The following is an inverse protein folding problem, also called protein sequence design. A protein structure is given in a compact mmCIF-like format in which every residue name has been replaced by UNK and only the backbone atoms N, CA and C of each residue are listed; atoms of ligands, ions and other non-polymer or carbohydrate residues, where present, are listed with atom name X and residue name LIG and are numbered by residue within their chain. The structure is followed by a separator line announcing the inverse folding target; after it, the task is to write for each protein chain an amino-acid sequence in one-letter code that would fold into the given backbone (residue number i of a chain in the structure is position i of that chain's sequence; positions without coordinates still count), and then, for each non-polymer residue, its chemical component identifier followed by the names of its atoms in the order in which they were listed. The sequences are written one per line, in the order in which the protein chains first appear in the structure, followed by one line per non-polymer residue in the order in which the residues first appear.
data_IF_911457180331
#
_entry.id   IF_911457180331
#
_cell.length_a   1.000
_cell.length_b   1.000
_cell.length_c   1.000
_cell.angle_alpha   90.00
_cell.angle_beta   90.00
_cell.angle_gamma   90.00
#
_symmetry.space_group_name_H-M   'P 1'
#
loop_
_entity.id
_entity.type
_entity.pdbx_description
1 polymer ?
#
# COMPACT_ATOMS: atom_id res chain seq x y z
N UNK A 1 1.87 3.09 -9.10
CA UNK A 1 2.69 4.25 -8.99
C UNK A 1 3.65 4.12 -7.60
N UNK A 2 4.70 4.59 -7.30
CA UNK A 2 6.11 4.28 -6.43
C UNK A 2 5.68 4.87 -5.37
N UNK A 3 5.60 4.82 -4.06
CA UNK A 3 5.62 5.27 -3.11
C UNK A 3 6.68 5.28 -2.62
N UNK A 4 7.30 6.82 -2.32
CA UNK A 4 8.62 7.09 -1.36
C UNK A 4 8.47 7.08 0.11
N UNK A 5 9.41 6.88 0.83
CA UNK A 5 9.15 7.25 2.30
C UNK A 5 9.61 8.76 2.75
N UNK A 6 10.33 9.63 1.76
CA UNK A 6 10.96 10.83 1.60
C UNK A 6 10.44 11.58 1.19
N UNK A 7 9.61 12.09 0.03
CA UNK A 7 9.12 13.01 -0.45
C UNK A 7 8.76 12.61 -1.52
N UNK A 8 6.83 13.80 -1.92
CA UNK A 8 6.11 12.94 -3.19
C UNK A 8 4.98 13.03 -3.52
N UNK A 9 4.30 13.30 -4.20
CA UNK A 9 3.01 13.91 -4.36
C UNK A 9 1.91 12.34 -4.07
N UNK A 10 2.30 11.28 -4.90
CA UNK A 10 1.93 10.11 -3.93
C UNK A 10 1.64 10.15 -2.51
N UNK A 11 2.99 10.28 -2.22
CA UNK A 11 3.09 9.87 -0.13
C UNK A 11 1.90 10.80 0.19
N UNK A 12 1.94 12.21 -0.10
CA UNK A 12 1.38 13.24 0.35
C UNK A 12 -0.18 13.21 0.11
N UNK A 13 -0.78 12.45 -1.34
CA UNK A 13 -2.47 12.60 -1.61
C UNK A 13 -2.83 11.39 -0.59
N UNK A 14 -1.76 9.82 -0.74
CA UNK A 14 -2.19 8.81 0.22
C UNK A 14 -2.79 9.14 1.66
N UNK A 15 -1.48 9.82 2.71
CA UNK A 15 -1.48 10.36 3.67
C UNK A 15 -2.72 11.33 3.59
N UNK A 16 -2.92 12.62 3.39
CA UNK A 16 -4.40 13.63 3.05
C UNK A 16 -5.61 12.78 3.07
N UNK A 17 -5.57 11.67 2.16
CA UNK A 17 -6.85 10.69 2.08
C UNK A 17 -7.28 10.21 3.21
N UNK A 18 -5.87 9.20 4.13
CA UNK A 18 -6.04 8.58 5.19
C UNK A 18 -6.72 9.77 6.20
N UNK A 19 -6.03 10.62 6.61
CA UNK A 19 -6.03 11.86 7.47
C UNK A 19 -7.87 12.45 7.35
N UNK A 20 -7.88 12.41 6.19
CA UNK A 20 -9.82 13.03 5.67
C UNK A 20 -10.56 11.96 5.96
N UNK A 21 -10.65 10.06 5.87
CA UNK A 21 -10.71 9.58 6.40
C UNK A 21 -11.26 9.10 8.00
N UNK A 22 -10.16 9.55 8.41
CA UNK A 22 -10.20 9.14 10.07
C UNK A 22 -10.94 10.29 10.37
N UNK A 23 -11.20 11.22 9.86
CA UNK A 23 -11.81 12.85 10.81
C UNK A 23 -13.14 12.56 9.94
N UNK A 24 -13.58 12.17 8.87
CA UNK A 24 -14.62 12.32 7.81
C UNK A 24 -15.52 11.03 8.74
N UNK A 25 -15.23 10.10 8.58
CA UNK A 25 -15.32 8.86 7.94
C UNK A 25 -14.78 7.67 9.29
N UNK A 26 -15.25 7.73 10.52
CA UNK A 26 -14.63 6.88 11.45
C UNK A 26 -15.04 5.84 11.43
N UNK A 27 -15.98 5.65 10.60
CA UNK A 27 -16.81 4.13 10.74
C UNK A 27 -15.63 3.16 9.96
N UNK A 28 -14.72 3.90 8.52
CA UNK A 28 -13.62 3.22 7.81
C UNK A 28 -12.03 3.51 8.68
N UNK A 29 -12.05 1.82 8.95
CA UNK A 29 -10.59 1.37 9.40
C UNK A 29 -9.54 1.71 7.61
N UNK A 30 -8.64 2.71 7.78
CA UNK A 30 -8.10 2.95 5.95
C UNK A 30 -6.32 2.45 6.90
N UNK A 31 -5.74 1.36 6.33
CA UNK A 31 -4.55 0.91 6.50
C UNK A 31 -3.88 0.92 4.92
N UNK A 32 -2.54 1.80 4.45
CA UNK A 32 -1.54 2.19 4.24
C UNK A 32 -0.76 1.02 3.88
N UNK A 33 -0.97 0.39 2.96
CA UNK A 33 0.28 -0.70 2.74
C UNK A 33 1.51 -0.53 1.54
N UNK A 34 2.44 0.09 2.09
CA UNK A 34 3.57 0.53 1.41
C UNK A 34 4.93 -0.24 1.70
N UNK A 35 6.01 -0.07 0.37
CA UNK A 35 7.38 -0.43 0.77
C UNK A 35 7.87 0.02 1.90
N UNK A 36 9.05 -0.82 2.34
CA UNK A 36 10.13 -0.49 3.93
C UNK A 36 10.91 -1.45 3.93
N UNK A 37 11.76 -0.94 5.21
CA UNK A 37 13.34 -1.76 5.05
C UNK A 37 12.61 -3.23 5.61
N UNK A 38 11.30 -3.45 6.48
CA UNK A 38 11.36 -4.72 7.21
C UNK A 38 9.47 -4.69 6.87
N UNK A 39 9.30 -5.69 7.21
CA UNK A 39 7.85 -6.44 7.11
C UNK A 39 7.21 -5.92 8.50
N UNK A 40 6.33 -5.04 8.30
CA UNK A 40 5.37 -5.01 10.07
C UNK A 40 5.25 -3.67 10.10
N UNK A 41 4.52 -3.45 11.19
CA UNK A 41 3.57 -1.99 11.29
C UNK A 41 4.62 -0.61 11.41
N UNK A 42 4.32 -0.14 10.36
CA UNK A 42 5.74 1.47 10.43
C UNK A 42 4.89 2.17 11.06
N UNK A 43 4.15 2.57 11.55
CA UNK A 43 3.14 3.57 11.85
C UNK A 43 1.95 3.26 11.96
N UNK A 44 0.81 3.86 13.15
CA UNK A 44 -0.45 3.60 13.34
C UNK A 44 -1.29 3.59 11.78
N UNK A 45 -1.95 2.35 11.20
CA UNK A 45 -2.53 2.37 10.05
C UNK A 45 -2.07 2.47 9.47
N UNK A 46 -0.20 2.11 8.89
CA UNK A 46 0.72 2.00 8.05
C UNK A 46 1.78 0.59 8.00
N UNK A 47 1.15 -0.23 7.13
CA UNK A 47 2.03 -1.55 7.29
C UNK A 47 3.09 -1.43 6.38
N UNK A 48 4.52 -1.93 6.72
CA UNK A 48 5.06 -1.90 5.51
C UNK A 48 5.63 -3.35 5.24
N UNK A 49 5.56 -3.06 3.64
CA UNK A 49 6.02 -4.75 3.38
C UNK A 49 7.58 -4.48 2.61
N UNK A 50 8.65 -5.44 3.09
CA UNK A 50 10.01 -5.15 2.82
C UNK A 50 10.12 -4.99 1.75
N UNK A 51 11.28 -4.70 1.33
CA UNK A 51 11.86 -3.93 -0.27
C UNK A 51 13.14 -3.21 -0.39
N UNK A 52 13.76 -3.83 -1.22
CA UNK A 52 15.13 -3.27 -1.16
C UNK A 52 15.26 -1.91 -1.95
N UNK A 53 16.23 -1.02 -1.30
CA UNK A 53 16.82 0.34 -1.68
C UNK A 53 16.86 0.41 -3.24
N UNK A 54 16.36 1.09 -3.70
CA UNK A 54 16.94 1.64 -5.32
C UNK A 54 18.49 2.24 -5.16
N UNK A 55 19.56 1.60 -5.33
CA UNK A 55 20.47 2.83 -5.79
C UNK A 55 20.13 4.06 -6.12
N UNK A 56 20.59 4.88 -5.66
CA UNK A 56 20.48 6.55 -6.48
C UNK A 56 19.27 7.06 -6.04
N UNK A 57 17.83 6.32 -5.52
CA UNK A 57 16.87 6.39 -6.27
C UNK A 57 15.49 7.01 -5.01
N UNK A 58 16.55 8.13 -4.53
CA UNK A 58 16.10 8.89 -3.28
C UNK A 58 15.08 8.27 -1.88
N UNK A 59 15.31 7.35 -1.78
CA UNK A 59 14.46 6.47 -1.05
C UNK A 59 13.64 5.78 -1.17
N UNK A 60 13.40 5.54 -2.64
CA UNK A 60 12.60 4.45 -3.58
C UNK A 60 13.03 2.94 -3.22
N UNK A 61 11.70 2.08 -3.09
CA UNK A 61 12.18 1.03 -2.82
C UNK A 61 11.79 0.12 -3.51
N UNK A 62 12.29 -1.13 -3.90
CA UNK A 62 11.73 -1.91 -5.26
C UNK A 62 10.93 -3.16 -4.95
N UNK A 63 9.71 -3.29 -5.12
CA UNK A 63 8.65 -4.17 -4.36
C UNK A 63 9.05 -5.24 -5.50
N UNK A 64 9.59 -6.50 -5.11
CA UNK A 64 10.10 -7.53 -5.94
C UNK A 64 9.11 -8.88 -6.24
N UNK A 65 8.00 -8.87 -5.15
CA UNK A 65 8.04 -10.24 -5.09
C UNK A 65 6.17 -10.05 -4.13
N UNK A 66 5.47 -10.39 -5.42
CA UNK A 66 3.90 -10.25 -5.16
C UNK A 66 3.45 -11.00 -3.87
N UNK A 67 4.37 -12.21 -3.84
CA UNK A 67 4.06 -12.93 -2.80
C UNK A 67 3.66 -12.49 -1.52
N UNK A 68 4.76 -11.52 -1.00
CA UNK A 68 5.16 -10.80 0.13
C UNK A 68 3.71 -10.04 0.18
N UNK A 69 3.51 -9.33 -0.22
CA UNK A 69 2.67 -8.38 -0.65
C UNK A 69 1.40 -8.97 -0.38
N UNK A 70 0.79 -10.15 -1.13
CA UNK A 70 -0.49 -10.22 -0.83
C UNK A 70 -0.37 -11.32 0.02
N UNK A 71 0.16 -11.89 1.06
CA UNK A 71 0.80 -12.01 2.33
C UNK A 71 0.14 -11.51 3.15
N UNK A 72 0.78 -9.83 3.15
CA UNK A 72 0.25 -9.14 3.90
C UNK A 72 -1.09 -8.48 4.23
N UNK A 73 -1.83 -7.72 2.77
CA UNK A 73 -3.08 -8.23 2.48
C UNK A 73 -3.26 -9.31 3.19
N UNK A 74 -3.96 -10.04 2.47
CA UNK A 74 -4.24 -11.45 3.41
C UNK A 74 -4.49 -11.50 4.88
N UNK A 75 -3.34 -10.85 5.41
CA UNK A 75 -2.80 -10.90 6.84
C UNK A 75 -3.92 -9.71 7.62
N UNK A 76 -4.26 -8.87 6.89
CA UNK A 76 -4.82 -7.66 7.07
C UNK A 76 -6.66 -7.89 7.13
N UNK A 77 -7.08 -8.56 6.03
CA UNK A 77 -8.23 -9.28 6.03
C UNK A 77 -9.37 -8.12 5.42
N UNK A 78 -8.86 -7.02 4.32
CA UNK A 78 -9.63 -5.98 3.76
C UNK A 78 -10.88 -6.02 3.38
N UNK A 79 -11.50 -5.26 3.42
CA UNK A 79 -13.22 -5.60 3.13
C UNK A 79 -13.53 -5.21 1.68
N UNK A 80 -12.00 -4.15 1.37
CA UNK A 80 -12.10 -3.72 0.20
C UNK A 80 -10.65 -3.40 -0.51
N UNK A 81 -9.65 -3.71 -1.50
CA UNK A 81 -8.60 -3.06 -1.49
C UNK A 81 -8.24 -2.26 -2.40
N UNK A 82 -7.90 -1.22 -2.50
CA UNK A 82 -7.96 0.22 -3.55
C UNK A 82 -5.57 -0.17 -3.56
N UNK A 83 -5.76 -0.11 -5.16
CA UNK A 83 -4.47 -0.40 -5.98
C UNK A 83 -4.31 0.61 -6.34
N UNK A 84 -3.08 1.82 -6.08
CA UNK A 84 -2.31 2.76 -6.87
C UNK A 84 -1.16 2.64 -7.82
N UNK A 85 -1.38 0.78 -7.59
CA UNK A 85 0.23 0.48 -8.11
C UNK A 85 -0.20 -0.39 -9.74
N UNK A 86 0.43 -0.35 -10.57
CA UNK A 86 0.44 -1.07 -12.03
C UNK A 86 1.48 -2.24 -11.98
N UNK A 87 2.26 -2.04 -11.30
CA UNK A 87 3.24 -3.61 -10.83
C UNK A 87 3.58 -4.17 -10.26
N UNK A 88 4.09 -4.88 -9.08
CA UNK A 88 4.12 -6.05 -8.12
C UNK A 88 3.03 -5.65 -7.31
N UNK A 89 3.09 -4.49 -6.43
CA UNK A 89 1.93 -4.14 -5.21
C UNK A 89 0.41 -4.43 -6.19
N UNK A 90 0.43 -3.85 -7.52
CA UNK A 90 -1.08 -3.95 -8.23
C UNK A 90 -1.23 -5.75 -8.28
N UNK A 91 -0.51 -6.09 -8.79
CA UNK A 91 -0.82 -7.35 -9.00
C UNK A 91 -0.89 -8.56 -7.76
N UNK A 92 -0.35 -8.07 -6.44
CA UNK A 92 -0.64 -8.75 -5.30
C UNK A 92 -1.96 -8.30 -4.78
N UNK A 93 -2.36 -7.27 -5.19
CA UNK A 93 -3.72 -6.81 -4.74
C UNK A 93 -4.84 -7.55 -5.36
N UNK A 94 -4.59 -7.82 -6.74
CA UNK A 94 -5.43 -8.85 -7.78
C UNK A 94 -5.63 -10.46 -6.98
N UNK A 95 -4.64 -10.59 -6.66
CA UNK A 95 -4.13 -12.18 -6.31
C UNK A 95 -4.92 -12.07 -4.82
N UNK A 96 -4.66 -10.95 -4.11
CA UNK A 96 -5.27 -11.32 -2.55
C UNK A 96 -6.69 -10.82 -2.45
N UNK A 97 -7.58 -10.06 -3.60
CA UNK A 97 -8.93 -9.99 -4.11
C UNK A 97 -9.61 -10.80 -4.11
N UNK A 98 -8.76 -11.77 -4.97
CA UNK A 98 -9.64 -13.44 -6.09
C UNK A 98 -9.57 -13.97 -4.52
N UNK A 99 -8.40 -14.44 -3.87
CA UNK A 99 -8.72 -15.19 -2.71
C UNK A 99 -9.06 -15.13 -0.92
N UNK A 100 -9.81 -13.81 -1.23
CA UNK A 100 -10.15 -13.34 -0.21
C UNK A 100 -12.31 -12.84 -0.56
N UNK A 101 -11.70 -12.98 -1.78
CA UNK A 101 -13.78 -12.66 -2.35
C UNK A 101 -14.01 -10.99 -1.89
N UNK A 102 -12.67 -10.01 -1.96
CA UNK A 102 -13.27 -8.51 -1.66
C UNK A 102 -12.98 -8.02 -2.78
N UNK A 103 -13.49 -6.85 -3.58
CA UNK A 103 -13.32 -5.59 -4.32
C UNK A 103 -12.32 -5.14 -4.62
N UNK A 104 -11.38 -4.79 -5.46
CA UNK A 104 -9.92 -4.12 -5.79
C UNK A 104 -10.75 -2.98 -6.65
N UNK A 105 -9.82 -1.99 -6.17
CA UNK A 105 -10.15 -0.67 -7.00
C UNK A 105 -9.21 -0.21 -7.22
N UNK A 106 -8.21 0.04 -8.88
CA UNK A 106 -7.61 0.83 -9.21
C UNK A 106 -8.03 1.89 -9.39
N UNK A 107 -6.94 2.74 -9.31
CA UNK A 107 -6.91 4.39 -9.32
C UNK A 107 -5.36 4.62 -10.01
N UNK A 108 -5.65 6.02 -9.97
CA UNK A 108 -4.78 6.60 -11.16
C UNK A 108 -4.78 8.27 -10.85
N UNK A 109 -3.42 8.79 -10.76
CA UNK A 109 -3.35 10.62 -10.26
C UNK A 109 -2.07 11.07 -11.38
N UNK A 110 -1.90 11.95 -12.25
CA UNK A 110 -1.49 12.99 -13.04
C UNK A 110 0.24 12.76 -12.34
#
# INVERSE_FOLDING_TARGET
MMYAPRSGGVKRYLHQKREWLIKRRPDIAHTLVVPGATTGLAAPGVVSVAATRLPFGDGYRMPASTTKWETVLRMLEPDIIEAGDMFVPGHAALDAGEVLGVPVVGFCHT
#
